data_IF_902514790297
#
_entry.id   IF_902514790297
#
_cell.length_a   1.000
_cell.length_b   1.000
_cell.length_c   1.000
_cell.angle_alpha   90.00
_cell.angle_beta   90.00
_cell.angle_gamma   90.00
#
_symmetry.space_group_name_H-M   'P 1'
#
loop_
_entity.id
_entity.type
_entity.pdbx_description
1 polymer ?
#
# COMPACT_ATOMS: atom_id res chain seq x y z
N UNK A 1 6.93 -40.27 -11.56
CA UNK A 1 6.86 -38.73 -12.26
C UNK A 1 5.34 -38.35 -11.17
N UNK A 2 5.17 -37.96 -9.84
CA UNK A 2 4.42 -37.95 -9.33
C UNK A 2 4.35 -36.36 -9.38
N UNK A 3 3.53 -35.80 -10.64
CA UNK A 3 2.90 -34.46 -10.91
C UNK A 3 2.06 -33.97 -9.97
N UNK A 4 2.69 -33.32 -9.04
CA UNK A 4 2.29 -32.10 -8.32
C UNK A 4 0.82 -31.47 -9.04
N UNK A 5 -0.63 -31.29 -8.78
CA UNK A 5 -1.38 -30.59 -9.18
C UNK A 5 -1.51 -29.14 -9.05
N UNK A 6 -1.70 -28.37 -9.81
CA UNK A 6 -1.26 -26.98 -9.33
C UNK A 6 -2.02 -26.20 -8.76
N UNK A 7 -1.34 -25.89 -7.63
CA UNK A 7 -1.97 -25.12 -6.33
C UNK A 7 -3.14 -24.14 -6.82
N UNK A 8 -4.34 -23.88 -6.67
CA UNK A 8 -5.27 -23.40 -7.31
C UNK A 8 -5.08 -21.76 -6.22
N UNK A 9 -5.00 -21.08 -7.28
CA UNK A 9 -5.09 -19.25 -6.75
C UNK A 9 -5.60 -19.33 -5.91
N UNK A 10 -5.12 -18.08 -5.00
CA UNK A 10 -5.86 -17.87 -3.72
C UNK A 10 -6.64 -16.22 -4.17
N UNK A 11 -7.72 -16.14 -3.26
CA UNK A 11 -8.25 -15.16 -3.59
C UNK A 11 -7.66 -13.93 -3.85
N UNK A 12 -6.45 -13.62 -3.10
CA UNK A 12 -5.54 -12.64 -3.42
C UNK A 12 -4.52 -12.64 -4.18
N UNK A 13 -4.23 -13.42 -5.25
CA UNK A 13 -3.95 -13.95 -6.38
C UNK A 13 -4.94 -12.69 -7.46
N UNK A 14 -5.73 -13.73 -7.19
CA UNK A 14 -7.18 -13.29 -8.49
C UNK A 14 -6.88 -11.54 -8.51
N UNK A 15 -7.44 -10.66 -6.76
CA UNK A 15 -7.98 -9.65 -7.21
C UNK A 15 -6.28 -8.98 -6.90
N UNK A 16 -4.73 -9.18 -6.91
CA UNK A 16 -3.90 -8.93 -7.21
C UNK A 16 -3.99 -9.21 -9.15
N UNK A 17 -4.18 -10.22 -10.48
CA UNK A 17 -4.10 -10.03 -11.06
C UNK A 17 -5.11 -9.27 -11.75
N UNK A 18 -6.44 -8.80 -11.40
CA UNK A 18 -7.59 -8.27 -11.35
C UNK A 18 -6.53 -6.68 -11.70
N UNK A 19 -6.28 -6.44 -10.56
CA UNK A 19 -6.16 -5.19 -10.68
C UNK A 19 -4.74 -4.71 -11.95
N UNK A 20 -3.50 -5.86 -12.20
CA UNK A 20 -2.68 -6.28 -13.06
C UNK A 20 -3.59 -5.54 -14.48
N UNK A 21 -4.23 -6.13 -15.00
CA UNK A 21 -5.04 -6.33 -15.96
C UNK A 21 -5.15 -5.00 -16.58
N UNK A 22 -6.18 -4.15 -14.66
CA UNK A 22 -7.50 -3.13 -15.22
C UNK A 22 -5.81 -2.23 -15.30
N UNK A 23 -4.48 -2.12 -14.44
CA UNK A 23 -3.33 -1.20 -14.55
C UNK A 23 -3.11 -1.01 -16.22
N UNK A 24 -3.19 -2.08 -16.81
CA UNK A 24 -2.37 -2.13 -18.03
C UNK A 24 -3.33 -2.25 -19.37
N UNK A 25 -4.86 -2.01 -19.11
CA UNK A 25 -5.67 -1.59 -19.63
C UNK A 25 -6.52 0.00 -19.66
N UNK A 26 -5.91 0.55 -18.57
CA UNK A 26 -6.16 2.56 -17.65
C UNK A 26 -4.93 2.57 -18.70
N UNK A 27 -3.65 2.28 -18.93
CA UNK A 27 -2.46 2.92 -19.24
C UNK A 27 -2.54 2.80 -20.51
N UNK A 28 -3.12 1.58 -21.81
CA UNK A 28 -3.37 1.38 -23.30
C UNK A 28 -4.58 3.10 -23.30
N UNK A 29 -6.28 2.60 -22.69
CA UNK A 29 -6.93 3.71 -22.68
C UNK A 29 -6.11 5.29 -22.62
N UNK A 30 -4.99 5.79 -21.83
CA UNK A 30 -4.47 6.86 -21.48
C UNK A 30 -3.72 7.04 -22.76
N UNK A 31 -3.28 6.34 -23.50
CA UNK A 31 -2.11 6.49 -24.88
C UNK A 31 -2.85 6.20 -25.96
N UNK A 32 -3.55 5.48 -26.05
CA UNK A 32 -4.36 5.56 -27.87
C UNK A 32 -5.72 6.36 -27.78
N UNK A 33 -5.66 6.69 -29.37
CA UNK A 33 -6.91 7.59 -29.65
C UNK A 33 -7.31 6.56 -30.58
N UNK A 34 -6.96 5.49 -30.85
CA UNK A 34 -7.65 4.48 -31.77
C UNK A 34 -8.80 3.40 -31.14
N UNK A 35 -9.91 3.97 -32.18
CA UNK A 35 -11.28 3.12 -31.41
C UNK A 35 -11.65 2.09 -30.73
N UNK A 36 -10.53 0.70 -32.23
CA UNK A 36 -10.56 -0.32 -32.01
C UNK A 36 -9.82 -0.96 -30.56
N UNK A 37 -8.75 0.17 -30.55
CA UNK A 37 -7.78 -0.45 -28.84
C UNK A 37 -8.67 -0.11 -27.88
N UNK A 38 -9.70 1.25 -27.78
CA UNK A 38 -10.17 1.40 -26.90
C UNK A 38 -11.32 0.27 -26.41
N UNK A 39 -12.08 0.27 -27.06
CA UNK A 39 -12.87 -1.12 -27.29
C UNK A 39 -11.64 -2.35 -26.65
N UNK A 40 -10.86 -3.04 -26.92
CA UNK A 40 -10.32 -3.56 -26.82
C UNK A 40 -9.75 -3.58 -25.29
N UNK A 41 -9.31 -2.13 -25.05
CA UNK A 41 -8.61 -2.08 -23.35
C UNK A 41 -10.13 -1.94 -22.66
N UNK A 42 -10.90 -1.98 -22.94
CA UNK A 42 -12.57 -1.51 -21.70
C UNK A 42 -12.76 -2.98 -22.08
N UNK A 43 -12.61 -3.79 -22.64
CA UNK A 43 -12.82 -5.62 -22.78
C UNK A 43 -11.66 -6.24 -21.69
N UNK A 44 -10.84 -5.41 -21.68
CA UNK A 44 -9.83 -6.17 -20.81
C UNK A 44 -10.79 -5.67 -19.16
N UNK A 45 -10.95 -4.32 -19.12
CA UNK A 45 -11.34 -4.29 -17.50
C UNK A 45 -12.45 -4.91 -17.09
N UNK A 46 -13.25 -5.20 -18.17
CA UNK A 46 -14.70 -6.14 -17.93
C UNK A 46 -14.39 -7.51 -17.19
N UNK A 47 -13.29 -8.04 -18.09
CA UNK A 47 -12.29 -9.37 -17.50
C UNK A 47 -12.02 -8.77 -15.88
N UNK A 48 -11.13 -8.17 -16.69
CA UNK A 48 -10.71 -7.50 -14.77
C UNK A 48 -11.76 -7.68 -13.45
N UNK A 49 -12.72 -7.25 -13.68
CA UNK A 49 -13.94 -6.62 -12.80
C UNK A 49 -14.36 -7.95 -12.72
N UNK A 50 -14.92 -8.72 -13.29
CA UNK A 50 -15.43 -10.56 -13.00
C UNK A 50 -14.61 -11.16 -12.34
N UNK A 51 -12.89 -11.03 -12.50
CA UNK A 51 -11.91 -11.52 -11.67
C UNK A 51 -12.19 -11.24 -10.69
N UNK A 52 -11.89 -9.80 -10.17
CA UNK A 52 -11.89 -9.14 -9.17
C UNK A 52 -13.25 -9.60 -7.84
N UNK A 53 -14.53 -9.15 -8.73
CA UNK A 53 -15.91 -9.94 -7.99
C UNK A 53 -15.87 -11.32 -7.68
N UNK A 54 -15.09 -12.12 -8.37
CA UNK A 54 -15.37 -13.95 -8.15
C UNK A 54 -14.84 -14.22 -7.05
N UNK A 55 -13.51 -13.12 -6.98
CA UNK A 55 -12.29 -12.92 -5.75
C UNK A 55 -12.91 -12.72 -4.19
N UNK A 56 -13.53 -11.72 -4.19
CA UNK A 56 -14.31 -11.07 -2.90
C UNK A 56 -15.83 -11.44 -2.32
N UNK A 57 -15.11 -12.26 -1.66
CA UNK A 57 -16.12 -12.85 -0.70
C UNK A 57 -17.59 -12.32 -0.20
N UNK A 58 -18.02 -11.23 -0.79
CA UNK A 58 -18.98 -10.26 -0.39
C UNK A 58 -18.96 -9.21 0.16
N UNK A 59 -17.91 -9.00 0.12
CA UNK A 59 -17.04 -7.44 0.71
C UNK A 59 -16.60 -6.08 -0.21
N UNK A 60 -17.03 -6.71 -1.79
CA UNK A 60 -16.66 -5.92 -2.82
C UNK A 60 -18.01 -4.57 -2.76
N UNK A 61 -17.90 -3.82 -2.56
CA UNK A 61 -19.21 -2.73 -3.16
C UNK A 61 -19.76 -2.61 -4.33
N UNK A 62 -19.06 -2.44 -5.25
CA UNK A 62 -19.41 -2.55 -6.31
C UNK A 62 -19.40 -3.38 -7.27
N UNK A 63 -20.48 -3.89 -7.80
CA UNK A 63 -20.85 -5.17 -9.00
C UNK A 63 -19.24 -4.61 -10.58
N UNK A 64 -19.57 -5.86 -11.06
CA UNK A 64 -18.60 -5.84 -12.37
C UNK A 64 -18.35 -4.42 -13.06
N UNK A 65 -20.20 -4.22 -13.61
CA UNK A 65 -20.06 -2.77 -14.43
C UNK A 65 -19.95 -1.36 -13.28
N UNK A 66 -19.89 -0.78 -12.13
CA UNK A 66 -19.83 -0.36 -11.62
C UNK A 66 -18.09 -0.34 -11.59
N UNK A 67 -17.73 -1.23 -11.40
CA UNK A 67 -16.08 -1.27 -11.26
C UNK A 67 -15.58 -0.75 -12.57
N UNK A 68 -15.87 -1.30 -13.67
CA UNK A 68 -15.47 -0.69 -14.93
C UNK A 68 -15.74 0.97 -14.76
N UNK A 69 -16.59 1.23 -14.81
CA UNK A 69 -17.10 2.52 -14.69
C UNK A 69 -16.65 3.44 -13.69
N UNK A 70 -15.75 3.38 -12.72
CA UNK A 70 -14.83 3.75 -11.38
C UNK A 70 -13.18 3.41 -12.33
N UNK A 71 -12.69 2.64 -12.69
CA UNK A 71 -11.69 2.49 -13.46
C UNK A 71 -11.44 3.04 -14.60
N UNK A 72 -12.15 3.57 -15.59
CA UNK A 72 -13.36 4.49 -16.59
C UNK A 72 -13.09 5.95 -16.45
N UNK A 73 -13.26 6.36 -15.26
CA UNK A 73 -13.06 7.33 -14.46
C UNK A 73 -11.87 8.04 -14.14
N UNK A 74 -10.97 6.86 -13.62
CA UNK A 74 -9.40 7.44 -13.72
C UNK A 74 -8.89 7.05 -14.79
N UNK A 75 -9.16 7.00 -16.16
CA UNK A 75 -8.55 7.31 -17.22
C UNK A 75 -8.61 8.87 -17.62
N UNK A 76 -7.16 9.23 -16.69
CA UNK A 76 -7.09 10.64 -16.67
C UNK A 76 -5.98 11.12 -17.88
N UNK A 77 -6.04 12.08 -18.37
CA UNK A 77 -4.97 13.31 -19.14
C UNK A 77 -3.98 13.41 -17.89
N UNK A 78 -3.43 12.70 -17.23
CA UNK A 78 -1.88 12.54 -16.74
C UNK A 78 -0.91 12.08 -17.08
N UNK A 79 0.22 12.66 -16.42
CA UNK A 79 1.93 12.41 -17.33
C UNK A 79 1.93 10.74 -18.05
N UNK A 80 1.69 10.48 -19.12
CA UNK A 80 1.73 9.53 -19.97
C UNK A 80 0.68 8.37 -19.10
N UNK A 81 -0.41 8.10 -18.66
CA UNK A 81 -0.85 7.68 -18.45
C UNK A 81 -0.92 6.16 -18.21
N UNK A 82 0.37 6.39 -17.50
CA UNK A 82 0.30 5.35 -16.58
C UNK A 82 -0.61 4.87 -15.26
N UNK A 83 -0.70 3.91 -14.78
CA UNK A 83 -1.16 3.42 -14.02
C UNK A 83 0.07 3.15 -12.72
N UNK A 84 -0.13 3.21 -11.77
CA UNK A 84 1.04 3.07 -10.78
C UNK A 84 0.47 2.98 -9.88
N UNK A 85 0.75 1.79 -8.51
CA UNK A 85 0.18 1.90 -7.43
C UNK A 85 0.43 3.66 -6.76
N UNK A 86 -0.50 3.57 -5.70
CA UNK A 86 -0.72 4.70 -4.48
C UNK A 86 0.26 4.54 -3.89
N UNK A 87 0.96 5.73 -3.09
CA UNK A 87 1.68 5.72 -2.32
C UNK A 87 1.06 5.90 -1.03
N UNK A 88 0.90 4.93 0.24
CA UNK A 88 0.71 5.77 1.37
C UNK A 88 2.12 6.28 2.68
N UNK A 89 1.95 6.66 3.16
CA UNK A 89 2.89 6.85 4.47
C UNK A 89 3.04 6.19 5.70
N UNK A 90 3.36 6.02 6.68
CA UNK A 90 3.25 5.12 7.97
C UNK A 90 4.66 5.71 9.16
N UNK A 91 4.25 6.06 10.01
CA UNK A 91 5.07 6.39 11.41
C UNK A 91 4.88 5.70 12.52
N UNK A 92 6.25 5.18 12.56
CA UNK A 92 6.90 4.78 13.69
C UNK A 92 6.72 5.60 14.63
N UNK A 93 6.09 6.16 15.86
CA UNK A 93 6.91 6.86 16.30
C UNK A 93 6.71 6.41 18.05
N UNK A 94 8.43 6.73 18.48
CA UNK A 94 8.49 6.28 20.22
C UNK A 94 8.83 7.66 20.92
N UNK A 95 8.32 7.27 22.35
CA UNK A 95 8.38 8.71 23.01
C UNK A 95 9.74 7.82 24.28
N UNK A 96 9.90 9.01 25.10
CA UNK A 96 10.65 8.75 25.98
C UNK A 96 11.28 7.39 27.26
N UNK A 97 9.87 6.77 26.92
CA UNK A 97 9.46 5.71 27.60
C UNK A 97 9.42 4.07 26.55
N UNK A 98 10.29 4.53 25.28
CA UNK A 98 10.04 3.50 24.80
C UNK A 98 8.92 2.70 23.99
N UNK A 99 7.61 3.90 24.01
CA UNK A 99 6.44 3.47 24.08
C UNK A 99 6.00 3.48 22.64
N UNK A 100 5.81 2.73 21.81
CA UNK A 100 4.96 2.98 20.43
C UNK A 100 3.48 4.20 20.52
N UNK A 101 3.42 5.18 19.30
CA UNK A 101 2.22 5.67 19.09
C UNK A 101 1.36 4.84 18.16
N UNK A 102 0.05 4.58 19.10
CA UNK A 102 -1.20 4.08 17.69
C UNK A 102 -2.04 4.49 17.58
N UNK A 103 -2.98 4.88 16.78
CA UNK A 103 -4.29 5.05 16.55
C UNK A 103 -5.39 4.43 16.82
N UNK A 104 -6.34 4.30 16.69
CA UNK A 104 -7.67 3.31 16.55
C UNK A 104 -8.98 4.30 15.41
N UNK A 105 -8.59 4.16 14.09
CA UNK A 105 -9.29 3.83 12.79
C UNK A 105 -11.11 4.35 13.46
N UNK A 106 -11.28 5.56 13.25
CA UNK A 106 -12.57 5.18 13.48
C UNK A 106 -13.81 4.91 12.42
N UNK A 107 -13.40 4.28 11.09
CA UNK A 107 -14.36 3.60 10.20
C UNK A 107 -13.94 1.87 10.85
N UNK A 108 -12.92 1.70 10.92
CA UNK A 108 -12.81 0.02 11.53
C UNK A 108 -12.62 -0.31 12.69
N UNK A 109 -12.17 0.71 13.86
CA UNK A 109 -11.95 0.13 15.32
C UNK A 109 -10.52 -0.10 15.51
N UNK A 110 -9.72 -0.83 14.38
CA UNK A 110 -8.38 -1.15 14.28
C UNK A 110 -7.55 -0.32 14.85
N UNK A 111 -6.44 -1.21 15.59
CA UNK A 111 -5.66 0.16 16.08
C UNK A 111 -4.50 -0.32 14.82
N UNK A 112 -3.48 0.93 14.61
CA UNK A 112 -2.30 0.72 14.26
C UNK A 112 -1.40 1.95 14.37
N UNK A 113 -0.06 2.12 13.86
CA UNK A 113 0.64 3.20 13.79
C UNK A 113 -0.20 4.35 13.10
N UNK A 114 0.24 5.78 13.00
CA UNK A 114 -0.54 6.38 12.41
C UNK A 114 0.25 6.43 10.40
N UNK A 115 -1.19 6.47 9.66
CA UNK A 115 -0.43 5.98 8.22
C UNK A 115 -1.91 7.23 7.68
N UNK A 116 -1.26 7.59 6.86
CA UNK A 116 -2.13 8.69 5.21
C UNK A 116 -1.76 8.80 3.62
N UNK A 117 -2.58 9.19 2.94
CA UNK A 117 -1.89 8.88 1.58
C UNK A 117 -0.94 10.35 1.32
N UNK A 118 -0.12 10.03 0.53
CA UNK A 118 1.17 10.73 0.23
C UNK A 118 0.60 12.03 -0.57
N UNK A 119 0.85 13.08 -0.24
CA UNK A 119 0.15 14.13 -0.62
C UNK A 119 1.29 14.93 -2.17
N UNK A 120 0.41 15.27 -2.67
CA UNK A 120 1.26 15.59 -4.29
C UNK A 120 1.87 17.10 -3.37
N UNK A 121 3.01 17.14 -4.12
CA UNK A 121 3.82 18.58 -3.97
C UNK A 121 4.60 18.34 -2.23
N UNK A 122 4.58 17.31 -1.87
CA UNK A 122 4.75 17.36 -0.46
C UNK A 122 6.24 16.10 -0.62
N UNK A 123 7.03 16.07 0.15
CA UNK A 123 8.12 14.92 0.20
C UNK A 123 7.40 13.54 1.34
N UNK A 124 7.78 12.12 0.95
CA UNK A 124 7.05 11.19 1.90
C UNK A 124 7.46 11.65 3.33
N UNK A 125 8.83 12.29 3.71
CA UNK A 125 9.06 12.87 5.14
C UNK A 125 8.38 13.35 5.41
N UNK A 126 7.57 14.75 4.79
CA UNK A 126 7.08 16.12 5.46
C UNK A 126 5.02 15.11 5.25
N UNK A 127 5.07 14.49 4.42
CA UNK A 127 3.67 13.76 4.69
C UNK A 127 3.80 12.76 6.03
N UNK A 128 5.01 12.04 6.22
CA UNK A 128 4.43 11.76 7.04
C UNK A 128 4.56 12.54 8.82
N UNK A 129 4.97 13.62 9.15
CA UNK A 129 5.16 14.33 10.37
C UNK A 129 3.81 14.96 9.87
N UNK A 130 2.95 15.03 8.63
CA UNK A 130 1.88 15.56 8.83
C UNK A 130 1.18 14.91 9.51
N UNK A 131 0.95 13.72 8.76
CA UNK A 131 -0.21 12.88 9.22
C UNK A 131 -0.04 12.65 10.93
N UNK A 132 1.49 12.00 11.16
CA UNK A 132 1.00 12.08 12.96
C UNK A 132 0.86 13.42 13.58
N UNK A 133 0.68 14.50 13.21
CA UNK A 133 0.30 15.85 14.11
C UNK A 133 -1.44 15.50 13.93
N UNK A 134 -1.70 15.43 12.84
CA UNK A 134 -3.22 15.54 12.14
C UNK A 134 -3.99 14.52 13.03
N UNK A 135 -3.47 13.07 12.97
CA UNK A 135 -4.33 11.83 13.44
C UNK A 135 -3.97 11.94 15.15
N UNK A 136 -3.07 12.31 15.62
CA UNK A 136 -2.70 12.63 17.29
C UNK A 136 -2.23 13.68 17.94
N UNK A 137 -1.95 14.76 17.10
CA UNK A 137 -1.55 15.82 17.88
C UNK A 137 -0.19 15.75 18.32
N UNK A 138 0.87 14.62 18.57
CA UNK A 138 2.09 14.76 18.35
C UNK A 138 2.80 15.31 17.35
N UNK A 139 4.28 15.81 18.46
CA UNK A 139 5.16 16.72 17.21
C UNK A 139 5.95 15.36 17.49
N UNK A 140 6.60 15.25 15.66
CA UNK A 140 7.94 14.34 15.56
C UNK A 140 9.05 14.37 14.88
N UNK A 141 10.10 14.36 14.56
CA UNK A 141 11.39 14.37 13.59
C UNK A 141 11.49 12.83 12.92
N UNK A 142 11.66 13.24 11.90
CA UNK A 142 11.40 11.89 11.39
C UNK A 142 13.40 11.30 11.16
N UNK A 143 13.42 10.09 11.55
CA UNK A 143 14.81 9.44 11.64
C UNK A 143 15.55 8.81 10.60
N UNK A 144 14.67 8.14 10.14
CA UNK A 144 15.02 7.14 8.88
C UNK A 144 13.76 6.02 8.24
N UNK A 145 14.00 5.98 6.94
CA UNK A 145 12.76 4.85 6.87
C UNK A 145 13.51 3.78 7.01
N UNK A 146 12.48 2.44 7.54
CA UNK A 146 12.43 1.30 8.07
C UNK A 146 11.20 0.46 7.87
N UNK A 147 10.81 0.87 6.32
CA UNK A 147 10.39 0.13 5.62
C UNK A 147 9.89 0.24 4.36
N UNK A 148 9.52 -0.54 3.24
CA UNK A 148 8.89 -0.15 1.77
C UNK A 148 7.48 -1.16 1.61
N UNK A 149 6.52 -1.39 1.63
CA UNK A 149 5.69 -2.38 1.69
C UNK A 149 4.56 -2.46 0.74
N UNK A 150 4.69 -3.62 -0.15
CA UNK A 150 3.39 -3.87 -1.19
C UNK A 150 1.98 -4.15 -0.39
N UNK A 151 1.35 -3.12 0.04
CA UNK A 151 0.36 -3.58 0.87
C UNK A 151 -0.94 -4.34 0.51
N UNK A 152 -0.58 -4.93 -0.85
CA UNK A 152 -2.29 -6.10 -1.68
C UNK A 152 -1.16 -7.11 -1.55
N UNK A 153 0.56 -7.38 -1.64
CA UNK A 153 0.72 -8.49 -1.20
C UNK A 153 0.87 -8.80 0.11
N UNK A 154 1.05 -7.53 1.17
CA UNK A 154 0.65 -8.68 2.70
C UNK A 154 -0.57 -8.39 3.04
N UNK A 155 -1.66 -8.07 1.74
CA UNK A 155 -3.38 -8.35 2.16
C UNK A 155 -3.40 -7.26 3.64
N UNK A 156 -3.27 -6.11 3.74
CA UNK A 156 -3.95 -5.43 4.26
C UNK A 156 -4.85 -4.16 3.42
N UNK A 157 -4.23 -4.46 1.98
CA UNK A 157 -5.82 -3.28 1.51
C UNK A 157 -6.19 -4.88 -0.05
N UNK A 158 -6.98 -4.10 -0.43
CA UNK A 158 -7.75 -4.81 -1.72
C UNK A 158 -7.01 -3.81 -3.06
N UNK A 159 -6.38 -2.72 -2.55
CA UNK A 159 -5.75 -1.84 -3.85
C UNK A 159 -4.53 -1.80 -4.27
N UNK A 160 -3.26 -1.67 -5.26
CA UNK A 160 -2.42 -1.47 -5.28
C UNK A 160 -1.53 -0.14 -4.94
N UNK A 161 -0.79 -0.24 -3.67
CA UNK A 161 -0.28 0.75 -2.69
C UNK A 161 0.77 0.08 -2.62
N UNK A 162 2.32 1.01 -2.45
CA UNK A 162 3.48 0.96 -1.43
C UNK A 162 3.02 1.48 -0.11
N UNK A 163 3.54 1.34 1.25
CA UNK A 163 3.77 1.89 1.96
C UNK A 163 5.07 2.14 2.61
N UNK A 164 5.47 3.79 2.58
CA UNK A 164 6.75 4.21 3.29
C UNK A 164 6.22 3.92 4.73
N UNK A 165 7.43 3.47 5.38
CA UNK A 165 7.29 3.48 6.88
C UNK A 165 8.45 4.54 7.42
N UNK A 166 8.29 4.55 8.11
CA UNK A 166 9.32 5.68 8.84
C UNK A 166 9.35 5.59 10.10
N UNK A 167 10.58 5.58 11.04
CA UNK A 167 10.89 5.71 12.24
C UNK A 167 10.99 7.27 12.89
N UNK A 168 10.27 7.71 13.42
CA UNK A 168 9.89 8.96 13.55
C UNK A 168 10.21 8.96 15.24
N UNK A 169 10.58 10.29 15.89
CA UNK A 169 11.11 10.39 17.01
C UNK A 169 10.06 11.60 17.70
N UNK A 170 9.13 11.35 19.05
CA UNK A 170 8.45 12.53 19.42
C UNK A 170 9.07 13.94 20.01
N UNK A 171 9.07 14.77 19.80
CA UNK A 171 9.80 15.77 20.02
C UNK A 171 8.82 16.92 20.68
N UNK A 172 7.28 16.86 20.82
CA UNK A 172 6.47 17.38 21.72
C UNK A 172 4.94 16.90 21.28
N UNK A 173 3.97 17.92 21.53
CA UNK A 173 2.30 18.02 21.68
C UNK A 173 1.90 16.95 22.65
N UNK A 174 0.96 16.92 22.43
CA UNK A 174 -0.13 16.49 23.36
C UNK A 174 -0.96 15.50 22.66
N UNK A 175 -1.69 13.92 23.39
CA UNK A 175 -2.37 13.22 22.65
C UNK A 175 -3.63 13.81 22.19
N UNK A 176 -3.99 14.26 20.97
CA UNK A 176 -5.35 14.35 20.65
C UNK A 176 -5.69 13.88 19.29
N UNK A 177 -6.76 12.98 19.04
CA UNK A 177 -7.62 12.05 17.88
C UNK A 177 -7.75 13.49 17.45
N UNK A 178 -7.67 12.95 16.52
CA UNK A 178 -8.63 13.54 14.97
C UNK A 178 -9.89 13.52 14.68
N UNK A 179 -10.68 14.71 15.02
CA UNK A 179 -12.07 14.09 15.46
C UNK A 179 -12.75 13.38 14.38
N UNK A 180 -12.67 13.46 13.00
CA UNK A 180 -13.32 12.40 12.33
C UNK A 180 -12.78 11.39 11.59
N UNK A 181 -11.42 10.72 12.08
CA UNK A 181 -10.74 9.64 11.47
C UNK A 181 -9.84 9.09 12.33
N UNK A 182 -9.37 9.38 14.13
CA UNK A 182 -9.24 8.84 14.82
C UNK A 182 -10.41 8.69 15.76
N UNK A 183 -10.31 7.49 16.69
CA UNK A 183 -11.76 7.48 17.73
C UNK A 183 -10.55 7.42 19.16
N UNK A 184 -9.43 7.17 18.88
CA UNK A 184 -8.41 6.79 20.19
C UNK A 184 -7.36 6.93 19.42
N UNK A 185 -6.27 7.69 20.29
CA UNK A 185 -4.58 7.21 20.54
C UNK A 185 -4.05 7.61 21.53
N UNK A 186 -2.95 6.57 21.72
CA UNK A 186 -2.55 6.38 23.19
C UNK A 186 -0.64 6.19 22.40
N UNK A 187 -0.15 5.84 23.71
CA UNK A 187 1.14 5.08 23.76
C UNK A 187 1.44 3.60 24.38
N UNK A 188 1.54 3.05 23.67
CA UNK A 188 1.62 1.59 24.21
C UNK A 188 3.10 0.56 23.88
N UNK A 189 3.44 0.01 25.22
CA UNK A 189 4.63 -0.59 25.61
C UNK A 189 4.93 -2.04 24.56
N UNK A 190 5.83 -2.32 24.09
CA UNK A 190 6.18 -3.78 23.72
C UNK A 190 5.30 -4.57 24.20
N UNK A 191 4.03 -5.47 23.46
CA UNK A 191 3.45 -6.51 24.33
C UNK A 191 2.33 -6.31 24.72
N UNK A 192 1.99 -4.91 24.68
CA UNK A 192 0.99 -4.81 25.78
C UNK A 192 -0.06 -3.57 24.68
N UNK A 193 -0.03 -4.33 23.58
CA UNK A 193 -1.35 -4.00 22.38
C UNK A 193 -2.31 -4.22 22.67
N UNK A 194 -3.18 -2.93 21.96
CA UNK A 194 -4.82 -3.35 22.14
C UNK A 194 -5.11 -3.74 21.74
N UNK A 195 -6.77 -4.40 22.13
CA UNK A 195 -7.35 -5.48 21.13
C UNK A 195 -7.35 -4.91 19.53
N UNK A 196 -7.44 -5.73 18.56
CA UNK A 196 -7.52 -5.30 17.34
C UNK A 196 -6.62 -4.66 16.85
N UNK A 197 -5.59 -4.90 17.42
CA UNK A 197 -3.97 -4.26 16.40
C UNK A 197 -4.26 -4.82 15.01
N UNK A 198 -3.45 -4.03 14.20
CA UNK A 198 -3.59 -4.60 13.11
C UNK A 198 -2.29 -5.58 12.86
N UNK A 199 -2.03 -6.64 12.79
CA UNK A 199 -0.60 -7.52 12.39
C UNK A 199 0.49 -7.30 13.46
N UNK A 200 0.39 -7.19 14.43
CA UNK A 200 1.53 -6.49 15.06
C UNK A 200 2.83 -7.50 14.93
N UNK A 201 2.62 -8.95 14.62
CA UNK A 201 3.75 -9.73 14.61
C UNK A 201 4.47 -9.37 13.42
N UNK A 202 4.09 -8.47 12.38
CA UNK A 202 5.06 -8.79 10.92
C UNK A 202 5.22 -7.06 11.37
N UNK A 203 5.11 -6.23 12.06
CA UNK A 203 6.13 -5.10 11.97
C UNK A 203 6.83 -4.33 13.45
N UNK A 204 6.21 -4.69 14.54
CA UNK A 204 6.29 -4.58 16.05
C UNK A 204 7.75 -4.46 16.22
N UNK A 205 8.32 -6.32 16.38
CA UNK A 205 10.10 -5.73 16.61
C UNK A 205 10.84 -5.10 15.98
N UNK A 206 10.68 -4.61 14.68
CA UNK A 206 11.24 -3.80 14.04
C UNK A 206 10.94 -2.42 14.73
N UNK A 207 9.65 -2.17 14.78
CA UNK A 207 9.02 -0.86 15.08
C UNK A 207 9.81 -0.64 16.58
N UNK A 208 9.70 -1.44 17.50
CA UNK A 208 10.65 -1.23 18.64
C UNK A 208 12.08 -1.41 18.94
N UNK A 209 12.95 -1.67 17.93
CA UNK A 209 14.27 -1.75 17.77
C UNK A 209 14.62 -0.40 17.21
N UNK A 210 13.52 0.25 16.21
CA UNK A 210 14.17 1.83 15.52
C UNK A 210 13.70 2.22 17.04
N UNK A 211 12.54 2.32 17.95
CA UNK A 211 12.76 3.03 19.03
C UNK A 211 13.82 3.14 20.08
N UNK A 212 13.92 2.07 20.07
CA UNK A 212 15.56 1.87 20.97
C UNK A 212 16.72 2.32 20.21
N UNK A 213 16.92 2.68 19.85
CA UNK A 213 17.87 3.08 18.61
C UNK A 213 19.08 2.05 17.58
N UNK A 214 18.07 0.90 18.06
CA UNK A 214 19.03 -0.54 17.27
C UNK A 214 19.02 -0.15 16.07
N UNK A 215 20.30 -1.01 15.63
CA UNK A 215 20.60 -0.97 14.17
C UNK A 215 19.10 -1.66 13.55
N UNK A 216 18.49 -0.74 12.73
CA UNK A 216 17.27 -1.54 11.79
C UNK A 216 17.96 -1.68 10.60
N UNK A 217 17.52 -2.65 9.15
CA UNK A 217 17.62 -2.50 8.22
C UNK A 217 16.05 -2.36 7.68
N UNK A 218 16.11 -1.42 6.30
CA UNK A 218 14.72 -0.79 5.83
C UNK A 218 14.15 -2.74 5.22
N UNK A 219 13.12 -2.89 5.97
CA UNK A 219 12.28 -3.95 5.55
C UNK A 219 11.66 -3.80 4.09
N UNK A 220 11.78 -4.73 2.76
CA UNK A 220 11.22 -4.72 2.13
C UNK A 220 10.62 -5.94 1.01
N UNK A 221 9.87 -6.20 0.39
CA UNK A 221 8.98 -7.24 -0.09
C UNK A 221 10.02 -7.59 -0.91
N UNK A 222 10.82 -8.93 -0.79
CA UNK A 222 11.61 -9.56 -1.69
C UNK A 222 10.75 -9.69 -3.14
N UNK A 223 11.20 -9.70 -4.37
CA UNK A 223 11.11 -10.25 -5.51
C UNK A 223 10.91 -11.65 -5.18
N UNK A 224 9.65 -11.57 -6.30
CA UNK A 224 9.34 -13.26 -6.30
C UNK A 224 10.28 -13.82 -7.85
N UNK A 225 10.00 -15.57 -7.23
CA UNK A 225 10.82 -16.23 -8.41
C UNK A 225 9.55 -16.97 -9.48
N UNK A 226 9.68 -16.81 -10.69
CA UNK A 226 10.03 -15.30 -11.20
C UNK A 226 10.07 -14.38 -10.80
N UNK A 227 10.41 -13.40 -11.13
CA UNK A 227 10.24 -12.28 -10.78
C UNK A 227 9.39 -11.71 -11.92
N UNK A 228 9.42 -11.62 -13.26
CA UNK A 228 8.03 -11.27 -14.29
C UNK A 228 8.08 -11.96 -14.98
N UNK A 229 7.24 -12.33 -15.88
CA UNK A 229 6.55 -13.26 -16.79
C UNK A 229 7.48 -12.64 -18.41
N UNK A 230 8.09 -12.87 -19.23
CA UNK A 230 8.88 -12.68 -19.65
C UNK A 230 10.10 -12.39 -19.82
N UNK A 231 11.13 -12.28 -19.03
CA UNK A 231 12.41 -12.69 -18.97
C UNK A 231 13.03 -12.84 -20.36
N UNK A 232 13.56 -11.93 -20.71
CA UNK A 232 14.48 -13.05 -22.39
C UNK A 232 15.54 -13.90 -21.65
N UNK A 233 15.25 -15.33 -22.59
CA UNK A 233 16.86 -16.11 -21.70
C UNK A 233 17.53 -15.34 -22.39
N UNK A 234 18.61 -14.69 -21.36
CA UNK A 234 20.24 -14.35 -21.35
C UNK A 234 19.81 -12.61 -21.07
N UNK A 235 19.14 -12.29 -20.18
CA UNK A 235 19.24 -11.62 -19.03
C UNK A 235 18.47 -9.79 -19.65
N UNK A 236 18.92 -9.18 -19.46
CA UNK A 236 18.93 -7.75 -20.07
C UNK A 236 20.44 -7.06 -20.88
N UNK A 237 21.01 -8.03 -21.58
CA UNK A 237 21.80 -7.23 -22.18
C UNK A 237 21.80 -6.63 -23.47
N UNK A 238 20.64 -6.26 -23.83
CA UNK A 238 20.27 -5.17 -24.41
C UNK A 238 19.38 -4.01 -24.64
N UNK A 239 19.20 -3.40 -23.09
CA UNK A 239 18.45 -2.96 -22.75
C UNK A 239 19.67 -1.87 -22.79
N UNK A 240 19.54 -0.60 -23.73
CA UNK A 240 20.06 0.64 -23.44
C UNK A 240 19.00 1.73 -22.72
N UNK A 241 19.70 2.04 -21.59
CA UNK A 241 18.92 3.08 -20.80
C UNK A 241 18.89 4.62 -21.49
N UNK A 242 19.80 4.39 -22.09
CA UNK A 242 19.95 6.11 -22.89
C UNK A 242 19.06 6.31 -24.33
N UNK A 243 18.38 4.95 -24.67
CA UNK A 243 17.23 5.20 -25.90
C UNK A 243 15.81 5.87 -24.94
N UNK A 244 15.48 6.87 -25.16
CA UNK A 244 14.07 7.24 -24.87
C UNK A 244 13.12 6.87 -25.36
#
# INVERSE_FOLDING_TARGET
VSGSVPEQPSGRDLVRWAETLAAIARTGLGFTKVLYEQERFEEVLKVAAEIRHSASSGDDDLDPEGRVGEWLAMVGSGVAGYVTPKVTVGAVVGNDEEELLLVQRADSGRWLYPTGWADVGYSASEVVVKEVVEETGIICEVVQPIAILDGMRLGFTGIPLYSLVFHCRMTGGELRPHPLECSDVGFFAEGDFPEGTVAPDQWADQAFAAIRGEPVEVNFDRPRDPVWRGQPEGGLDGFDPTVD
#
